data_IF_312743297456
#
_entry.id   IF_312743297456
#
_cell.length_a   1.000
_cell.length_b   1.000
_cell.length_c   1.000
_cell.angle_alpha   90.00
_cell.angle_beta   90.00
_cell.angle_gamma   90.00
#
_symmetry.space_group_name_H-M   'P 1'
#
loop_
_entity.id
_entity.type
_entity.pdbx_description
1 polymer ?
#
# COMPACT_ATOMS: atom_id res chain seq x y z
N UNK A 1 29.03 -11.99 -4.24
CA UNK A 1 29.72 -10.88 -3.73
C UNK A 1 28.95 -9.65 -4.75
N UNK A 2 27.73 -9.24 -4.28
CA UNK A 2 26.96 -8.15 -5.04
C UNK A 2 27.36 -6.73 -4.63
N UNK A 3 27.90 -6.10 -5.38
CA UNK A 3 28.20 -4.68 -5.30
C UNK A 3 27.11 -4.00 -5.03
N UNK A 4 26.98 -3.67 -3.47
CA UNK A 4 26.24 -2.67 -2.76
C UNK A 4 26.36 -1.04 -3.53
N UNK A 5 25.66 -0.81 -4.07
CA UNK A 5 25.37 0.88 -5.13
C UNK A 5 25.32 1.65 -4.21
N UNK A 6 27.01 2.29 -3.98
CA UNK A 6 27.05 3.04 -2.98
C UNK A 6 25.95 4.69 -3.20
N UNK A 7 24.37 4.12 -2.45
CA UNK A 7 23.77 5.44 -2.75
C UNK A 7 24.36 6.96 -2.11
N UNK A 8 24.36 7.79 -3.12
CA UNK A 8 24.90 9.36 -3.47
C UNK A 8 23.89 9.65 -2.05
N UNK A 9 24.53 10.56 -1.11
CA UNK A 9 23.67 10.78 0.16
C UNK A 9 23.13 12.22 -0.78
N UNK A 10 21.93 12.12 -0.50
CA UNK A 10 20.43 12.83 -1.08
C UNK A 10 21.09 14.93 -0.40
N UNK A 11 20.79 14.98 -1.67
CA UNK A 11 21.60 16.77 -1.65
C UNK A 11 20.67 17.53 0.05
N UNK A 12 21.12 18.52 0.04
CA UNK A 12 20.81 19.16 1.74
C UNK A 12 19.33 20.11 0.53
N UNK A 13 19.13 20.39 -0.28
CA UNK A 13 17.87 20.64 -1.13
C UNK A 13 16.48 19.92 -0.54
N UNK A 14 17.13 18.52 -0.55
CA UNK A 14 16.05 17.16 -0.36
C UNK A 14 15.26 17.59 0.83
N UNK A 15 16.13 18.06 1.77
CA UNK A 15 15.73 18.27 3.52
C UNK A 15 14.58 19.03 3.72
N UNK A 16 14.31 20.12 3.26
CA UNK A 16 13.25 20.95 3.26
C UNK A 16 12.36 20.60 2.20
N UNK A 17 12.34 19.72 1.25
CA UNK A 17 10.69 19.15 0.62
C UNK A 17 10.39 17.97 1.58
N UNK A 18 11.02 17.01 2.03
CA UNK A 18 10.90 15.93 2.52
C UNK A 18 10.39 16.59 3.96
N UNK A 19 10.91 16.86 4.74
CA UNK A 19 10.51 17.45 6.71
C UNK A 19 9.06 18.08 6.51
N UNK A 20 8.51 18.60 5.78
CA UNK A 20 6.73 19.42 5.80
C UNK A 20 6.31 17.87 5.79
N UNK A 21 6.52 16.66 5.13
CA UNK A 21 5.45 15.41 4.52
C UNK A 21 5.87 14.25 6.36
N UNK A 22 6.89 14.92 6.72
CA UNK A 22 7.55 13.41 7.62
C UNK A 22 6.56 14.45 8.88
N UNK A 23 6.74 15.91 9.30
CA UNK A 23 6.08 16.37 10.24
C UNK A 23 4.33 16.10 10.22
N UNK A 24 3.68 16.47 8.77
CA UNK A 24 2.55 16.10 8.55
C UNK A 24 2.04 14.83 8.96
N UNK A 25 2.98 13.60 8.68
CA UNK A 25 2.50 12.33 8.98
C UNK A 25 3.10 12.19 10.48
N UNK A 26 3.99 12.47 11.08
CA UNK A 26 3.83 12.50 12.90
C UNK A 26 2.95 12.99 13.49
N UNK A 27 2.39 14.55 13.10
CA UNK A 27 1.12 15.42 13.81
C UNK A 27 -0.24 14.04 13.47
N UNK A 28 0.05 13.46 12.63
CA UNK A 28 -1.26 12.47 12.68
C UNK A 28 -0.99 11.21 13.46
N UNK A 29 -0.02 10.53 13.97
CA UNK A 29 0.48 9.53 14.63
C UNK A 29 0.04 9.45 15.44
N UNK A 30 -0.85 8.70 16.00
CA UNK A 30 -1.68 8.41 17.56
C UNK A 30 -2.77 9.80 17.60
N UNK A 31 -3.20 10.71 16.60
CA UNK A 31 -4.65 11.72 16.92
C UNK A 31 -5.41 10.74 16.46
N UNK A 32 -6.61 10.37 17.52
CA UNK A 32 -7.37 9.88 17.55
C UNK A 32 -8.55 10.39 16.45
N UNK A 33 -8.88 11.26 16.18
CA UNK A 33 -10.06 11.86 15.75
C UNK A 33 -9.72 13.38 14.84
N UNK A 34 -10.30 13.68 13.71
CA UNK A 34 -11.72 13.42 13.63
C UNK A 34 -10.99 11.45 12.95
N UNK A 35 -11.80 10.93 12.40
CA UNK A 35 -11.73 9.73 12.14
C UNK A 35 -13.31 8.85 11.40
N UNK A 36 -12.65 8.59 10.16
CA UNK A 36 -14.15 7.86 9.47
C UNK A 36 -13.88 6.38 9.88
N UNK A 37 -14.58 5.80 10.55
CA UNK A 37 -14.97 4.51 10.41
C UNK A 37 -15.85 4.22 9.36
N UNK A 38 -15.52 3.05 9.06
CA UNK A 38 -16.57 2.19 8.15
C UNK A 38 -16.33 0.38 8.37
N UNK A 39 -17.79 0.05 9.37
CA UNK A 39 -17.78 -0.95 9.35
C UNK A 39 -19.23 -1.85 9.54
N UNK A 40 -19.82 -3.20 9.69
CA UNK A 40 -20.91 -3.09 9.33
C UNK A 40 -21.02 -3.75 11.17
N UNK A 41 -22.01 -3.26 12.23
CA UNK A 41 -21.97 -3.64 13.68
C UNK A 41 -22.84 -4.94 13.59
N UNK A 42 -22.30 -5.83 14.49
CA UNK A 42 -22.97 -7.14 14.62
C UNK A 42 -23.67 -7.01 16.03
N UNK A 43 -23.15 -6.33 17.07
CA UNK A 43 -23.89 -5.78 18.51
C UNK A 43 -23.13 -4.25 18.47
N UNK A 44 -24.14 -3.92 19.59
CA UNK A 44 -23.47 -2.99 20.20
C UNK A 44 -21.98 -2.73 20.96
N UNK A 45 -21.12 -4.00 21.26
CA UNK A 45 -20.21 -3.98 21.58
C UNK A 45 -19.45 -3.74 20.30
N UNK A 46 -19.91 -3.73 19.05
CA UNK A 46 -19.02 -3.36 17.62
C UNK A 46 -18.65 -2.06 17.54
N UNK A 47 -19.47 -0.98 18.70
CA UNK A 47 -19.49 0.56 18.66
C UNK A 47 -18.20 1.42 19.44
N UNK A 48 -16.86 0.59 18.89
CA UNK A 48 -16.04 1.36 20.16
C UNK A 48 -15.09 2.63 19.57
N UNK A 49 -13.92 2.82 19.60
CA UNK A 49 -13.15 3.89 19.35
C UNK A 49 -12.01 3.52 18.61
N UNK A 50 -11.62 4.10 17.54
CA UNK A 50 -10.50 3.80 16.13
C UNK A 50 -9.43 3.05 17.02
N UNK A 51 -8.95 3.53 18.46
CA UNK A 51 -7.74 3.16 19.09
C UNK A 51 -7.72 1.65 19.77
N UNK A 52 -9.19 1.33 20.28
CA UNK A 52 -9.62 0.01 20.31
C UNK A 52 -9.88 -1.23 19.06
N UNK A 53 -10.64 -0.34 18.06
CA UNK A 53 -10.60 -1.12 16.72
C UNK A 53 -9.01 -1.45 16.01
N UNK A 54 -8.73 -0.37 15.75
CA UNK A 54 -7.48 -0.58 14.93
C UNK A 54 -6.54 0.13 15.70
N UNK A 55 -5.36 -0.42 16.62
CA UNK A 55 -4.66 0.45 17.65
C UNK A 55 -3.42 0.91 17.13
N UNK A 56 -2.74 0.08 15.58
CA UNK A 56 -1.72 0.58 14.90
C UNK A 56 -2.07 1.75 14.17
N UNK A 57 -3.16 1.50 13.38
CA UNK A 57 -3.64 2.28 12.11
C UNK A 57 -4.69 3.40 12.60
N UNK A 58 -4.96 3.90 13.74
CA UNK A 58 -6.33 5.30 14.11
C UNK A 58 -6.07 6.76 13.75
N UNK A 59 -4.69 6.86 13.33
CA UNK A 59 -4.18 8.59 13.47
C UNK A 59 -4.60 9.10 12.36
N UNK A 60 -4.97 9.02 11.75
CA UNK A 60 -5.31 9.79 10.09
C UNK A 60 -6.98 9.52 10.01
N UNK A 61 -7.45 10.27 9.55
CA UNK A 61 -8.90 10.23 8.48
C UNK A 61 -9.31 8.69 8.26
N UNK A 62 -8.71 7.94 7.83
CA UNK A 62 -8.77 6.39 7.81
C UNK A 62 -7.59 5.64 8.29
N UNK A 63 -8.18 4.41 8.43
CA UNK A 63 -7.27 3.12 8.54
C UNK A 63 -6.29 3.14 7.00
N UNK A 64 -6.67 3.08 5.81
CA UNK A 64 -5.61 3.27 5.16
C UNK A 64 -4.62 4.50 4.86
N UNK A 65 -5.69 5.56 5.15
CA UNK A 65 -4.65 7.24 5.60
C UNK A 65 -3.89 6.63 6.39
N UNK A 66 -3.93 6.25 7.78
CA UNK A 66 -3.01 5.73 8.81
C UNK A 66 -1.95 4.96 8.38
N UNK A 67 -1.90 4.32 7.26
CA UNK A 67 -1.00 2.84 6.38
C UNK A 67 0.01 4.17 5.71
N UNK A 68 -0.69 5.20 4.97
CA UNK A 68 0.39 6.00 4.07
C UNK A 68 1.11 6.79 5.17
N UNK A 69 0.67 6.97 6.20
CA UNK A 69 1.78 8.16 7.42
C UNK A 69 2.87 7.31 7.75
N UNK A 70 2.43 5.87 7.91
CA UNK A 70 3.56 4.58 8.70
C UNK A 70 3.99 4.73 7.44
N UNK A 71 4.09 4.20 6.24
CA UNK A 71 4.94 3.70 5.14
C UNK A 71 6.12 5.18 4.77
N UNK A 72 5.51 6.08 4.83
CA UNK A 72 5.86 7.64 4.21
C UNK A 72 6.78 7.79 5.50
N UNK A 73 6.67 7.77 6.97
CA UNK A 73 8.03 7.71 7.80
C UNK A 73 9.07 6.39 7.67
N UNK A 74 8.39 5.56 7.64
CA UNK A 74 9.08 4.13 7.29
C UNK A 74 10.33 4.25 5.91
N UNK A 75 9.88 5.00 5.02
CA UNK A 75 10.75 5.37 3.97
C UNK A 75 11.60 6.46 4.05
N UNK A 76 11.30 7.42 4.65
CA UNK A 76 11.61 8.78 4.81
C UNK A 76 13.02 8.41 5.77
N UNK A 77 12.42 7.34 7.10
CA UNK A 77 13.83 7.38 8.08
C UNK A 77 14.54 6.37 7.22
N UNK A 78 14.32 5.64 6.25
CA UNK A 78 15.63 4.86 6.04
C UNK A 78 16.17 5.87 4.81
N UNK A 79 15.73 6.44 4.26
CA UNK A 79 16.09 7.57 2.82
C UNK A 79 16.83 8.50 3.49
N UNK A 80 16.13 9.02 4.58
CA UNK A 80 16.51 9.89 4.93
C UNK A 80 17.38 9.92 6.55
N UNK A 81 18.27 8.96 7.31
CA UNK A 81 18.67 8.27 8.61
C UNK A 81 18.97 9.13 9.83
N UNK A 82 19.88 10.44 8.71
CA UNK A 82 20.61 11.34 9.51
C UNK A 82 19.21 12.49 9.88
N UNK A 83 18.40 12.76 9.16
CA UNK A 83 17.54 13.86 9.53
C UNK A 83 16.41 14.09 10.84
N UNK A 84 16.59 15.51 11.35
CA UNK A 84 16.29 15.83 12.54
C UNK A 84 15.27 15.55 12.72
N UNK A 85 14.38 14.62 11.86
CA UNK A 85 12.38 13.76 12.25
C UNK A 85 13.03 12.52 12.55
N UNK A 86 14.26 11.79 12.26
CA UNK A 86 14.23 10.74 12.05
C UNK A 86 13.90 9.80 13.40
N UNK A 87 14.74 10.24 14.40
CA UNK A 87 14.56 9.68 16.03
C UNK A 87 13.01 9.73 15.97
N UNK A 88 12.26 10.99 16.30
CA UNK A 88 11.00 11.13 16.49
C UNK A 88 10.37 10.00 15.76
N UNK A 89 10.51 9.95 14.33
CA UNK A 89 9.87 9.47 13.37
C UNK A 89 9.54 7.71 14.17
N UNK A 90 11.18 7.56 14.72
CA UNK A 90 10.86 5.82 14.94
C UNK A 90 10.26 5.46 15.92
N UNK A 91 10.78 6.72 17.21
CA UNK A 91 9.79 6.12 18.77
C UNK A 91 8.10 6.56 18.69
N UNK A 92 8.04 7.27 17.52
CA UNK A 92 6.22 6.64 16.91
C UNK A 92 5.79 5.94 16.57
N UNK A 93 6.83 5.13 15.19
CA UNK A 93 6.73 3.85 14.84
C UNK A 93 6.66 3.10 15.85
N UNK A 94 7.67 3.31 16.75
CA UNK A 94 7.81 1.81 17.92
C UNK A 94 7.05 1.82 18.77
N UNK A 95 6.31 2.64 19.04
CA UNK A 95 5.20 2.95 20.32
C UNK A 95 3.75 2.48 19.31
N UNK A 96 3.68 2.71 18.16
CA UNK A 96 2.61 2.05 16.74
C UNK A 96 3.01 0.22 16.97
N UNK A 97 4.12 -0.13 16.48
CA UNK A 97 4.39 -1.33 16.03
C UNK A 97 4.57 -2.21 17.32
N UNK A 98 3.61 -2.56 18.17
CA UNK A 98 4.13 -3.47 19.34
C UNK A 98 3.06 -5.03 18.78
N UNK A 99 3.75 -6.14 19.72
CA UNK A 99 2.81 -7.21 19.30
C UNK A 99 1.75 -7.14 20.32
N UNK A 100 0.63 -6.11 20.76
CA UNK A 100 -0.10 -5.71 21.40
C UNK A 100 -1.20 -5.19 20.36
N UNK A 101 -0.42 -3.93 19.73
CA UNK A 101 -0.88 -3.52 18.53
C UNK A 101 -1.22 -4.24 17.40
N UNK A 102 -0.79 -5.12 16.77
CA UNK A 102 -1.12 -6.10 16.09
C UNK A 102 -1.71 -6.95 15.86
N UNK A 103 -1.73 -7.58 17.29
CA UNK A 103 -2.79 -8.53 17.74
C UNK A 103 -4.16 -7.75 17.69
N UNK A 104 -4.24 -6.78 17.94
CA UNK A 104 -5.32 -5.92 17.70
C UNK A 104 -6.12 -5.53 16.62
N UNK A 105 -5.19 -5.23 15.40
CA UNK A 105 -5.46 -5.08 14.33
C UNK A 105 -5.90 -6.38 13.47
N UNK A 106 -5.41 -7.68 14.04
CA UNK A 106 -5.64 -9.02 13.08
C UNK A 106 -7.05 -9.29 14.07
N UNK A 107 -7.30 -8.64 14.86
CA UNK A 107 -8.50 -9.22 15.58
C UNK A 107 -9.91 -8.34 15.44
N UNK A 108 -9.34 -7.66 15.30
CA UNK A 108 -10.56 -6.08 14.09
C UNK A 108 -10.78 -6.77 12.44
N UNK A 109 -9.80 -7.02 12.10
CA UNK A 109 -9.71 -7.72 10.61
C UNK A 109 -10.65 -9.05 10.55
N UNK A 110 -10.24 -9.66 11.27
CA UNK A 110 -10.99 -11.11 11.76
C UNK A 110 -12.10 -10.93 12.20
N UNK A 111 -12.79 -9.76 12.44
CA UNK A 111 -13.90 -9.49 12.92
C UNK A 111 -15.11 -10.18 12.03
N UNK A 112 -16.08 -10.85 12.80
CA UNK A 112 -17.42 -11.26 11.25
C UNK A 112 -18.07 -9.67 11.03
N UNK A 113 -18.29 -9.89 9.46
CA UNK A 113 -18.67 -8.80 8.33
C UNK A 113 -17.30 -7.96 7.87
N UNK A 114 -15.95 -8.62 8.60
CA UNK A 114 -14.86 -7.03 7.70
C UNK A 114 -14.31 -8.09 6.78
N UNK A 115 -14.62 -9.04 6.04
CA UNK A 115 -13.76 -10.12 5.04
C UNK A 115 -13.42 -8.62 4.04
N UNK A 116 -14.33 -7.59 3.56
CA UNK A 116 -13.79 -6.97 2.77
C UNK A 116 -13.46 -5.84 3.06
N UNK A 117 -12.89 -5.59 4.64
CA UNK A 117 -12.17 -4.57 4.89
C UNK A 117 -10.66 -4.14 4.12
N UNK A 118 -11.00 -2.97 3.42
CA UNK A 118 -9.44 -2.35 2.83
C UNK A 118 -9.24 -2.65 1.56
N UNK A 119 -10.54 -3.85 1.22
CA UNK A 119 -10.03 -4.74 -0.15
C UNK A 119 -10.32 -3.76 -0.93
N UNK A 120 -8.81 -3.57 -2.64
CA UNK A 120 -7.97 -3.84 -2.53
C UNK A 120 -7.06 -2.78 -2.16
N UNK A 121 -7.36 -1.69 -1.69
CA UNK A 121 -6.75 -0.56 -1.62
C UNK A 121 -5.89 -0.21 0.40
N UNK A 122 -6.50 -0.13 0.62
CA UNK A 122 -5.50 -0.23 2.19
C UNK A 122 -4.60 -1.36 2.34
N UNK A 123 -5.45 -2.74 1.85
CA UNK A 123 -4.74 -3.85 2.27
C UNK A 123 -3.30 -3.71 1.16
N UNK A 124 -3.21 -3.53 0.15
CA UNK A 124 -1.99 -3.39 -0.69
C UNK A 124 -1.38 -2.44 -0.41
N UNK A 125 -1.41 -1.13 0.22
CA UNK A 125 -0.76 0.00 0.33
C UNK A 125 -0.26 -0.61 2.43
N UNK A 126 -0.73 -1.24 2.51
CA UNK A 126 -0.33 -2.21 4.07
C UNK A 126 1.09 -2.39 3.56
N UNK A 127 0.73 -3.69 2.38
CA UNK A 127 1.65 -4.81 1.53
C UNK A 127 2.77 -4.04 1.12
N UNK A 128 2.80 -2.69 1.05
CA UNK A 128 3.82 -1.52 0.53
C UNK A 128 4.90 -1.27 1.71
N UNK A 129 4.09 -1.08 2.90
CA UNK A 129 4.42 -0.61 4.13
C UNK A 129 5.32 -2.14 4.35
N UNK A 130 5.18 -2.94 4.43
CA UNK A 130 5.71 -4.42 4.72
C UNK A 130 6.85 -4.55 3.80
N UNK A 131 6.50 -4.12 2.78
CA UNK A 131 7.95 -4.16 1.10
C UNK A 131 8.91 -3.19 1.64
N UNK A 132 8.61 -2.05 2.32
CA UNK A 132 9.49 -1.04 2.89
C UNK A 132 10.37 -1.84 3.82
N UNK A 133 9.89 -2.13 4.94
CA UNK A 133 10.42 -2.68 6.07
C UNK A 133 11.75 -4.14 5.56
N UNK A 134 11.25 -4.95 4.66
CA UNK A 134 12.03 -5.57 4.29
C UNK A 134 13.21 -5.07 3.13
N UNK A 135 12.67 -4.35 2.56
CA UNK A 135 13.94 -3.48 1.54
C UNK A 135 14.77 -3.10 2.55
N UNK A 136 14.80 -2.18 3.56
CA UNK A 136 15.56 -1.60 5.02
C UNK A 136 16.68 -2.88 5.77
N UNK A 137 17.70 -2.65 5.70
CA UNK A 137 18.80 -3.05 6.27
C UNK A 137 18.90 -2.38 7.38
N UNK A 138 18.18 -2.38 8.14
CA UNK A 138 18.32 -2.72 9.43
C UNK A 138 17.41 -3.12 11.14
N UNK A 139 18.27 -2.86 11.82
CA UNK A 139 17.81 -4.29 13.12
C UNK A 139 16.29 -3.83 13.37
N UNK A 140 15.92 -2.42 13.77
CA UNK A 140 15.15 -2.56 14.40
C UNK A 140 13.22 -2.59 12.63
N UNK A 141 14.19 -2.12 11.60
CA UNK A 141 13.31 -2.81 10.38
C UNK A 141 12.49 -4.09 10.15
N UNK A 142 13.15 -4.99 10.22
CA UNK A 142 13.63 -6.20 10.99
C UNK A 142 12.87 -6.99 11.94
N UNK A 143 12.90 -5.81 13.36
CA UNK A 143 11.94 -6.21 14.39
C UNK A 143 10.39 -5.70 14.13
N UNK A 144 10.22 -4.53 13.38
CA UNK A 144 8.84 -4.12 13.05
C UNK A 144 8.52 -5.05 11.57
N UNK A 145 9.04 -5.50 10.78
CA UNK A 145 8.56 -6.69 10.23
C UNK A 145 8.19 -7.97 10.41
N UNK A 146 8.72 -8.21 11.15
CA UNK A 146 8.45 -9.67 12.31
C UNK A 146 7.09 -9.58 13.14
N UNK A 147 7.09 -8.11 13.78
CA UNK A 147 5.89 -8.22 14.99
C UNK A 147 4.79 -7.60 13.27
N UNK A 148 4.87 -6.93 12.55
CA UNK A 148 4.00 -7.06 11.70
C UNK A 148 3.46 -8.24 10.45
N UNK A 149 3.81 -9.32 10.45
CA UNK A 149 3.93 -10.51 9.79
C UNK A 149 2.67 -11.08 9.97
N UNK A 150 2.32 -11.28 10.58
CA UNK A 150 0.51 -11.49 11.17
C UNK A 150 -0.14 -11.00 10.33
N UNK A 151 -0.41 -9.59 10.51
CA UNK A 151 -1.15 -8.49 9.65
C UNK A 151 -0.98 -8.25 8.34
N UNK A 152 -0.05 -8.77 7.98
CA UNK A 152 0.83 -9.29 6.41
C UNK A 152 0.26 -10.72 5.60
N UNK A 153 0.12 -11.43 6.91
CA UNK A 153 -0.09 -12.68 6.08
C UNK A 153 -1.57 -13.02 6.20
N UNK A 154 -2.30 -11.92 6.94
CA UNK A 154 -3.87 -11.60 7.13
C UNK A 154 -4.41 -11.11 5.70
N UNK A 155 -3.23 -9.85 5.42
CA UNK A 155 -3.80 -9.37 4.05
C UNK A 155 -3.37 -9.96 2.71
N UNK A 156 -2.59 -10.59 2.29
CA UNK A 156 -2.07 -11.56 1.72
C UNK A 156 -3.12 -12.31 1.10
N UNK A 157 -3.56 -13.11 2.61
CA UNK A 157 -5.02 -14.08 2.09
C UNK A 157 -6.06 -13.70 1.84
N UNK A 158 -6.49 -12.43 2.34
CA UNK A 158 -7.43 -11.82 1.70
C UNK A 158 -7.92 -11.44 0.73
N UNK A 159 -6.71 -10.69 0.27
CA UNK A 159 -6.07 -10.61 -1.43
C UNK A 159 -6.28 -11.90 -2.63
N UNK A 160 -5.54 -13.15 -2.02
CA UNK A 160 -5.22 -14.06 -2.92
C UNK A 160 -6.56 -14.63 -2.91
N UNK A 161 -8.08 -14.94 -1.76
CA UNK A 161 -9.04 -15.09 -1.55
C UNK A 161 -10.40 -14.43 -2.66
N UNK A 162 -9.63 -13.26 -2.68
CA UNK A 162 -10.41 -12.42 -3.32
C UNK A 162 -10.43 -12.50 -4.88
N UNK A 163 -9.21 -12.15 -4.96
CA UNK A 163 -9.32 -11.97 -6.76
C UNK A 163 -9.10 -13.06 -7.56
N UNK A 164 -9.08 -14.00 -7.28
CA UNK A 164 -9.67 -15.28 -8.51
C UNK A 164 -11.46 -15.09 -8.53
N UNK A 165 -11.98 -14.64 -7.61
CA UNK A 165 -13.51 -14.32 -7.34
C UNK A 165 -13.87 -13.12 -8.50
N UNK A 166 -12.99 -12.30 -8.57
CA UNK A 166 -13.25 -11.36 -9.45
C UNK A 166 -13.67 -11.60 -11.12
N UNK A 167 -15.35 -11.64 -11.36
CA UNK A 167 -15.37 -11.90 -12.82
C UNK A 167 -15.08 -10.73 -14.22
N UNK A 168 -14.49 -9.19 -13.54
CA UNK A 168 -14.06 -8.08 -14.31
C UNK A 168 -13.38 -7.35 -13.03
N UNK A 169 -12.08 -6.31 -14.10
CA UNK A 169 -11.89 -5.16 -13.33
C UNK A 169 -12.51 -3.93 -12.67
N UNK A 170 -12.42 -3.63 -11.63
CA UNK A 170 -12.56 -2.43 -11.21
C UNK A 170 -12.04 -1.25 -12.03
N UNK A 171 -11.82 -0.27 -12.84
CA UNK A 171 -11.64 0.66 -13.47
C UNK A 171 -11.82 2.05 -13.32
N UNK A 172 -12.46 2.96 -12.01
CA UNK A 172 -13.06 3.87 -11.24
C UNK A 172 -11.43 4.19 -11.12
N UNK A 173 -11.17 6.14 -10.88
CA UNK A 173 -10.14 6.31 -10.32
C UNK A 173 -10.29 6.63 -8.81
N UNK A 174 -10.04 5.36 -8.14
CA UNK A 174 -10.40 5.30 -6.80
C UNK A 174 -9.92 4.19 -6.22
N UNK A 175 -10.71 3.56 -4.53
CA UNK A 175 -10.01 3.26 -3.83
C UNK A 175 -10.80 1.72 -4.15
N UNK A 176 -11.37 1.40 -4.82
CA UNK A 176 -11.96 -0.15 -5.59
C UNK A 176 -11.11 -0.13 -6.55
N UNK A 177 -9.96 0.51 -7.23
CA UNK A 177 -9.81 0.17 -8.56
C UNK A 177 -8.54 -0.80 -8.03
N UNK A 178 -8.95 -1.71 -9.37
CA UNK A 178 -8.09 -3.36 -9.56
C UNK A 178 -6.45 -3.17 -9.37
N UNK A 179 -6.19 -1.91 -11.02
CA UNK A 179 -4.83 -2.31 -11.66
C UNK A 179 -3.85 -1.62 -10.32
N UNK A 180 -3.68 -0.61 -10.06
CA UNK A 180 -3.12 0.36 -8.91
C UNK A 180 -3.00 -0.60 -8.24
N UNK A 181 -3.51 -1.25 -7.23
CA UNK A 181 -3.52 -2.05 -6.12
C UNK A 181 -2.89 -3.34 -6.57
N UNK A 182 -3.15 -4.38 -7.61
CA UNK A 182 -2.27 -5.05 -8.48
C UNK A 182 -0.64 -4.77 -8.16
N UNK A 183 -0.60 -3.54 -9.07
CA UNK A 183 0.68 -2.95 -9.35
C UNK A 183 1.28 -3.36 -7.53
N UNK A 184 0.96 -3.05 -6.90
CA UNK A 184 1.44 -2.48 -5.30
C UNK A 184 1.48 -3.51 -4.65
N UNK A 185 0.87 -4.72 -5.04
CA UNK A 185 0.72 -6.37 -4.45
C UNK A 185 2.21 -7.18 -5.17
N UNK A 186 2.33 -6.72 -6.34
CA UNK A 186 3.20 -7.74 -7.03
C UNK A 186 4.75 -6.95 -6.88
N UNK A 187 4.56 -5.42 -6.48
CA UNK A 187 6.26 -4.62 -5.97
C UNK A 187 6.14 -5.54 -4.68
N UNK A 188 5.33 -5.94 -3.90
CA UNK A 188 5.69 -6.23 -2.22
C UNK A 188 6.12 -8.31 -2.82
N UNK A 189 5.56 -8.48 -3.75
CA UNK A 189 5.46 -10.17 -3.62
C UNK A 189 7.16 -10.32 -4.13
N UNK A 190 7.40 -9.23 -5.11
CA UNK A 190 9.04 -9.40 -5.75
C UNK A 190 9.87 -9.03 -4.63
N UNK A 191 9.77 -7.91 -3.74
CA UNK A 191 10.38 -7.86 -2.54
C UNK A 191 10.43 -9.12 -1.28
N UNK A 192 9.28 -9.79 -1.19
CA UNK A 192 9.51 -11.71 -0.45
C UNK A 192 9.63 -12.44 -1.27
N UNK A 193 9.82 -12.29 -2.53
CA UNK A 193 10.35 -13.71 -3.53
C UNK A 193 8.89 -14.85 -3.32
N UNK A 194 8.09 -14.12 -3.68
CA UNK A 194 6.45 -14.73 -3.34
C UNK A 194 6.31 -14.88 -4.85
N UNK A 195 6.65 -16.14 -5.53
CA UNK A 195 6.69 -17.05 -6.54
C UNK A 195 4.83 -16.67 -6.82
N UNK A 196 4.38 -17.40 -5.94
CA UNK A 196 2.36 -17.43 -5.64
C UNK A 196 1.88 -16.48 -6.63
N UNK A 197 2.17 -15.68 -5.44
CA UNK A 197 1.22 -14.00 -5.50
C UNK A 197 1.90 -13.30 -7.03
N UNK A 198 2.59 -13.48 -6.94
CA UNK A 198 3.50 -12.93 -8.70
C UNK A 198 3.07 -13.74 -9.14
N UNK A 199 2.79 -14.70 -9.97
CA UNK A 199 1.70 -15.88 -11.15
C UNK A 199 0.87 -15.30 -10.82
N UNK A 200 0.11 -15.26 -9.65
CA UNK A 200 -1.27 -14.87 -9.72
C UNK A 200 -1.70 -13.33 -10.11
N UNK A 201 -1.27 -12.60 -9.42
CA UNK A 201 -1.38 -11.18 -10.00
C UNK A 201 -1.40 -10.83 -11.46
N UNK A 202 0.21 -11.70 -12.12
CA UNK A 202 0.47 -11.60 -13.26
C UNK A 202 -0.68 -12.12 -14.41
N UNK A 203 -1.55 -13.41 -14.13
CA UNK A 203 -2.32 -14.38 -14.53
C UNK A 203 -3.71 -13.27 -14.20
N UNK A 204 -4.02 -12.44 -13.55
CA UNK A 204 -5.60 -11.63 -13.35
C UNK A 204 -5.18 -10.59 -14.30
N UNK A 205 -3.73 -10.29 -13.78
CA UNK A 205 -3.42 -8.70 -14.80
C UNK A 205 -3.74 -8.97 -16.62
N UNK A 206 -3.27 -10.25 -16.79
CA UNK A 206 -3.08 -10.33 -18.04
C UNK A 206 -4.81 -10.73 -18.23
N UNK A 207 -5.38 -11.59 -18.03
CA UNK A 207 -6.81 -11.61 -17.78
C UNK A 207 -7.65 -10.67 -17.81
N UNK A 208 -7.87 -9.19 -16.97
CA UNK A 208 -8.24 -8.22 -17.38
C UNK A 208 -8.42 -6.98 -18.16
N UNK A 209 -6.44 -7.16 -18.79
CA UNK A 209 -5.84 -5.98 -19.17
C UNK A 209 -5.69 -6.03 -21.07
N UNK A 210 -4.84 -7.50 -20.50
CA UNK A 210 -4.29 -7.96 -22.34
C UNK A 210 -4.87 -7.46 -23.50
N UNK A 211 -6.52 -7.62 -23.30
CA UNK A 211 -7.03 -7.20 -24.65
C UNK A 211 -8.01 -5.92 -24.89
N UNK A 212 -7.28 -5.01 -23.50
CA UNK A 212 -8.19 -3.66 -23.32
C UNK A 212 -6.89 -2.49 -24.74
N UNK A 213 -8.10 -1.67 -25.52
CA UNK A 213 -7.16 -1.08 -26.72
C UNK A 213 -8.04 0.31 -26.50
N UNK A 214 -7.52 1.18 -26.85
CA UNK A 214 -8.14 2.24 -26.76
C UNK A 214 -8.59 2.87 -25.94
N UNK A 215 -7.64 3.43 -24.86
CA UNK A 215 -8.26 3.73 -23.80
C UNK A 215 -8.53 5.01 -23.80
N UNK A 216 -9.28 5.85 -23.40
CA UNK A 216 -9.73 7.53 -23.93
C UNK A 216 -9.28 8.44 -22.56
N UNK A 217 -8.30 8.87 -22.60
CA UNK A 217 -7.89 9.66 -21.80
C UNK A 217 -8.77 10.98 -21.38
N UNK A 218 -9.64 11.68 -22.83
CA UNK A 218 -10.22 12.28 -22.58
C UNK A 218 -11.32 12.28 -21.28
N UNK A 219 -11.45 10.57 -21.03
CA UNK A 219 -12.82 11.05 -20.06
C UNK A 219 -11.97 10.66 -18.69
N UNK A 220 -10.64 10.45 -18.19
CA UNK A 220 -10.04 10.58 -17.01
C UNK A 220 -8.60 12.05 -16.97
N UNK A 221 -8.81 12.47 -15.80
CA UNK A 221 -9.01 11.87 -14.53
C UNK A 221 -10.95 12.70 -14.79
N UNK A 222 -11.94 11.46 -13.68
CA UNK A 222 -13.31 11.92 -13.45
C UNK A 222 -13.11 13.03 -12.58
N UNK A 223 -13.83 14.08 -11.70
CA UNK A 223 -13.78 14.73 -10.97
C UNK A 223 -13.95 13.62 -9.09
N UNK A 224 -14.18 12.27 -9.11
CA UNK A 224 -14.00 11.82 -7.91
C UNK A 224 -12.48 10.86 -7.81
N UNK A 225 -11.88 10.94 -9.11
CA UNK A 225 -10.56 10.33 -9.14
C UNK A 225 -9.10 10.82 -8.77
N UNK A 226 -8.65 9.96 -8.10
CA UNK A 226 -7.14 10.55 -7.77
C UNK A 226 -6.47 9.84 -8.00
N UNK A 227 -6.53 8.81 -8.95
CA UNK A 227 -5.68 7.99 -9.30
C UNK A 227 -6.21 8.56 -11.15
N UNK A 228 -5.27 7.90 -11.68
CA UNK A 228 -5.71 7.60 -13.55
C UNK A 228 -6.23 6.58 -13.95
N UNK A 229 -7.30 5.70 -14.52
CA UNK A 229 -7.69 4.71 -14.43
C UNK A 229 -6.75 4.18 -15.61
N UNK A 230 -6.02 4.69 -16.52
CA UNK A 230 -5.49 4.17 -17.79
C UNK A 230 -3.92 3.86 -17.75
N UNK A 231 -3.18 5.28 -16.65
CA UNK A 231 -2.46 5.14 -16.48
C UNK A 231 -1.80 3.90 -15.00
N UNK A 232 -2.95 3.88 -13.62
CA UNK A 232 -2.98 2.57 -13.24
C UNK A 232 -2.63 1.25 -14.10
N UNK A 233 -3.75 1.14 -14.87
CA UNK A 233 -3.44 -0.07 -16.06
C UNK A 233 -2.19 -0.42 -16.66
N UNK A 234 -1.72 1.01 -17.30
CA UNK A 234 -0.39 0.87 -17.80
C UNK A 234 1.11 0.74 -17.18
N UNK A 235 0.66 0.97 -15.36
CA UNK A 235 1.34 0.64 -14.70
C UNK A 235 1.50 -0.62 -14.13
N UNK A 236 0.43 -1.08 -13.80
CA UNK A 236 0.52 -2.89 -13.52
C UNK A 236 1.19 -3.65 -14.96
N UNK A 237 0.76 -3.39 -16.23
CA UNK A 237 0.85 -3.68 -17.48
C UNK A 237 2.57 -3.71 -17.37
N UNK A 238 3.14 -2.66 -17.26
CA UNK A 238 4.55 -2.58 -17.42
C UNK A 238 5.90 -3.31 -16.26
N UNK A 239 4.70 -3.76 -15.28
CA UNK A 239 5.20 -4.44 -14.29
C UNK A 239 5.31 -6.63 -14.81
N UNK A 240 4.56 -6.31 -15.46
CA UNK A 240 4.16 -8.02 -15.86
C UNK A 240 4.68 -8.44 -17.51
N UNK A 241 4.43 -7.79 -18.37
CA UNK A 241 4.57 -7.98 -19.76
C UNK A 241 6.56 -7.29 -19.59
N UNK A 242 6.90 -8.47 -20.74
CA UNK A 242 8.40 -7.88 -21.52
C UNK A 242 8.62 -7.06 -21.86
N UNK A 243 9.68 -6.28 -22.12
CA UNK A 243 9.71 -4.72 -22.86
C UNK A 243 8.93 -4.57 -24.47
N UNK A 244 8.85 -5.78 -25.09
CA UNK A 244 8.69 -5.90 -26.37
C UNK A 244 7.46 -6.23 -26.78
N UNK A 245 6.52 -7.06 -25.38
CA UNK A 245 5.00 -6.93 -25.31
C UNK A 245 4.17 -5.91 -24.82
N UNK A 246 5.02 -5.02 -23.79
CA UNK A 246 4.62 -3.83 -23.53
C UNK A 246 4.69 -2.46 -24.40
N UNK A 247 5.58 -2.24 -25.32
CA UNK A 247 5.53 -1.45 -26.39
C UNK A 247 3.91 -1.80 -27.16
N UNK A 248 4.29 -3.43 -27.95
CA UNK A 248 3.33 -3.43 -28.47
C UNK A 248 1.82 -3.28 -28.23
N UNK A 249 1.66 -3.53 -26.83
CA UNK A 249 0.17 -3.83 -25.84
C UNK A 249 0.05 -1.99 -25.74
N UNK A 250 1.24 -0.94 -24.78
CA UNK A 250 0.53 0.17 -25.24
C UNK A 250 0.59 1.27 -26.70
N UNK A 251 1.15 0.59 -27.55
CA UNK A 251 0.40 1.42 -28.49
C UNK A 251 -0.86 1.08 -29.25
N UNK A 252 -1.25 -0.13 -28.69
CA UNK A 252 -2.86 -0.21 -28.76
C UNK A 252 -3.95 0.02 -27.71
N UNK A 253 -3.13 0.60 -26.60
CA UNK A 253 -4.30 0.70 -25.65
C UNK A 253 -4.13 1.76 -25.74
N UNK A 254 -2.93 2.93 -25.36
CA UNK A 254 -2.61 4.28 -25.78
C UNK A 254 -2.29 4.73 -26.57
N UNK A 255 -2.63 4.56 -28.15
CA UNK A 255 -2.71 5.18 -29.25
C UNK A 255 -2.37 6.53 -29.32
N UNK A 256 -2.89 7.43 -28.58
CA UNK A 256 -2.59 8.75 -28.63
C UNK A 256 -1.11 9.50 -28.15
N UNK A 257 -0.45 8.73 -26.93
CA UNK A 257 0.71 8.95 -27.06
C UNK A 257 2.10 8.24 -27.66
N UNK A 258 2.81 9.85 -27.61
CA UNK A 258 4.06 9.23 -28.57
C UNK A 258 4.93 8.56 -28.24
#
# INVERSE_FOLDING_TARGET
MALAEERTPPARDDLAVVSPFAEMAMDCVHKPYPYKLSHVLQSDADAKTPRQLTPIFYGCFDWHSAVHGHWMLVRLIRLYPEAPFADRARSLLAESFTKDNVAGEVAYLSGKGRKSFERPYGLAWFLQLSAELHDWDDPQAREWAAILEPLEQMAVRRLTDWLPKLSHPVRTGTHDQTAFALGLVYDWAKTRNNEEVMRLVENRARHFYLRDRGANLAFEPSGHDFLSPAIAEADVMRRILPPVELAAWLGAFLPELP
#
